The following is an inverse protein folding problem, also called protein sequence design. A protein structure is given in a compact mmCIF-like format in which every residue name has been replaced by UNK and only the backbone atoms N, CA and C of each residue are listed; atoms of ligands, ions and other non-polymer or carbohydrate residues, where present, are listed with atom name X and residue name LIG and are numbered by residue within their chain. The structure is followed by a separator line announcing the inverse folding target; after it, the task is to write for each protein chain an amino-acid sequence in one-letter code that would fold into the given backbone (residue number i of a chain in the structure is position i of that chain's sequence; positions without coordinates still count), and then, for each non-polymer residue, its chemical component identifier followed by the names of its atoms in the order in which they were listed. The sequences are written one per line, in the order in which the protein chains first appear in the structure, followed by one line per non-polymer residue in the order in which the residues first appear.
data_IF_596119860527
#
_entry.id   IF_596119860527
#
_cell.length_a   1.000
_cell.length_b   1.000
_cell.length_c   1.000
_cell.angle_alpha   90.00
_cell.angle_beta   90.00
_cell.angle_gamma   90.00
#
_symmetry.space_group_name_H-M   'P 1'
#
loop_
_entity.id
_entity.type
_entity.pdbx_description
1 polymer ?
#
# COMPACT_ATOMS: atom_id res chain seq x y z
N UNK A 1 -56.31 -29.25 12.68
CA UNK A 1 -56.06 -28.34 11.50
C UNK A 1 -55.27 -27.60 11.75
N UNK A 2 -53.71 -27.72 12.18
CA UNK A 2 -53.00 -26.76 11.92
C UNK A 2 -52.45 -26.07 11.16
N UNK A 3 -52.10 -25.16 10.64
CA UNK A 3 -51.84 -24.35 9.43
C UNK A 3 -50.21 -23.90 9.95
N UNK A 4 -49.13 -24.62 9.02
CA UNK A 4 -48.01 -23.93 9.31
C UNK A 4 -47.04 -22.77 9.15
N UNK A 5 -46.82 -21.61 10.09
CA UNK A 5 -46.45 -20.06 10.21
C UNK A 5 -45.04 -20.46 8.59
N UNK A 6 -45.30 -19.48 8.08
CA UNK A 6 -44.01 -19.18 7.00
C UNK A 6 -43.08 -19.27 7.80
N UNK A 7 -41.85 -19.17 7.74
CA UNK A 7 -41.00 -18.75 7.96
C UNK A 7 -40.49 -17.48 6.98
N UNK A 8 -40.46 -16.15 7.61
CA UNK A 8 -40.16 -15.17 6.97
C UNK A 8 -38.72 -15.36 6.33
N UNK A 9 -38.21 -14.72 5.10
CA UNK A 9 -37.03 -15.03 5.52
C UNK A 9 -36.28 -13.51 5.54
N UNK A 10 -35.00 -13.69 6.87
CA UNK A 10 -34.65 -12.54 7.18
C UNK A 10 -33.59 -12.32 6.46
N UNK A 11 -34.30 -11.10 5.34
CA UNK A 11 -33.13 -10.31 4.32
C UNK A 11 -31.70 -10.25 5.05
N UNK A 12 -30.59 -10.35 4.49
CA UNK A 12 -29.49 -10.77 4.91
C UNK A 12 -28.99 -9.43 4.27
N UNK A 13 -29.21 -8.31 4.88
CA UNK A 13 -28.97 -7.14 4.60
C UNK A 13 -27.21 -7.48 4.40
N UNK A 14 -26.75 -7.39 3.76
CA UNK A 14 -25.42 -7.53 2.97
C UNK A 14 -25.22 -5.93 3.42
N UNK A 15 -24.40 -5.64 4.48
CA UNK A 15 -23.66 -4.72 4.29
C UNK A 15 -22.24 -4.88 3.58
N UNK A 16 -22.54 -4.77 2.32
CA UNK A 16 -21.63 -4.51 1.46
C UNK A 16 -21.16 -3.30 1.89
N UNK A 17 -20.84 -2.97 3.05
CA UNK A 17 -19.55 -1.67 2.84
C UNK A 17 -18.89 -1.28 1.62
N UNK A 18 -19.59 -0.67 1.00
CA UNK A 18 -18.95 0.16 -0.03
C UNK A 18 -17.78 0.89 -0.10
N UNK A 19 -16.79 0.63 0.48
CA UNK A 19 -15.52 1.24 0.27
C UNK A 19 -15.36 1.50 -1.30
N UNK A 20 -16.18 2.38 -1.57
CA UNK A 20 -15.40 3.64 -2.83
C UNK A 20 -14.26 3.27 -2.34
N UNK A 21 -13.14 2.78 -2.50
CA UNK A 21 -12.05 2.66 -2.26
C UNK A 21 -11.42 4.10 -3.00
N UNK A 22 -11.53 5.17 -2.48
CA UNK A 22 -10.44 5.90 -3.34
C UNK A 22 -8.61 5.55 -3.94
N UNK A 23 -8.75 4.13 -4.29
CA UNK A 23 -7.14 3.94 -4.61
C UNK A 23 -6.61 3.40 -6.08
N UNK A 24 -6.01 4.11 -6.58
CA UNK A 24 -5.96 4.84 -7.98
C UNK A 24 -4.97 6.01 -7.89
N UNK A 25 -4.99 6.52 -6.94
CA UNK A 25 -4.39 8.09 -6.95
C UNK A 25 -3.21 7.68 -6.06
N UNK A 26 -2.27 8.76 -6.40
CA UNK A 26 -1.26 8.87 -5.76
C UNK A 26 -1.47 9.69 -3.98
N UNK A 27 -0.54 8.40 -3.14
CA UNK A 27 -0.51 9.11 -1.55
C UNK A 27 0.76 9.56 -1.37
N UNK A 28 0.65 10.36 -0.25
CA UNK A 28 1.55 10.99 -0.04
C UNK A 28 2.10 11.21 1.64
N UNK A 29 3.17 11.19 2.09
CA UNK A 29 3.46 11.52 3.40
C UNK A 29 4.22 13.02 3.64
N UNK A 30 4.11 13.65 4.40
CA UNK A 30 4.52 15.09 4.24
C UNK A 30 5.04 15.31 5.49
N UNK A 31 6.28 16.07 5.39
CA UNK A 31 7.08 16.60 6.37
C UNK A 31 7.14 17.89 6.63
N UNK A 32 7.14 18.86 7.56
CA UNK A 32 7.72 19.84 8.01
C UNK A 32 8.81 20.37 7.16
N UNK A 33 9.62 19.77 7.36
CA UNK A 33 11.19 19.86 6.88
C UNK A 33 11.75 18.20 6.24
N UNK A 34 12.09 18.35 5.39
CA UNK A 34 12.87 17.01 4.76
C UNK A 34 13.90 17.18 4.47
N UNK A 35 15.37 16.67 4.32
CA UNK A 35 16.72 16.44 4.34
C UNK A 35 16.26 15.20 2.70
N UNK A 36 16.42 15.94 1.47
CA UNK A 36 16.00 15.22 0.61
C UNK A 36 16.89 14.19 0.35
N UNK A 37 18.10 14.21 0.42
CA UNK A 37 19.29 13.45 0.33
C UNK A 37 19.25 11.90 1.19
N UNK A 38 19.06 12.38 2.53
CA UNK A 38 18.62 11.40 3.39
C UNK A 38 17.26 10.88 3.03
N UNK A 39 16.02 11.43 2.27
CA UNK A 39 14.65 10.46 1.88
C UNK A 39 15.05 9.81 0.73
N UNK A 40 15.30 10.47 0.09
CA UNK A 40 16.04 9.44 -1.00
C UNK A 40 16.64 8.30 -0.52
N UNK A 41 17.42 8.19 -0.34
CA UNK A 41 18.06 7.10 0.64
C UNK A 41 17.40 6.18 1.15
N UNK A 42 16.56 6.60 2.34
CA UNK A 42 15.99 5.75 3.14
C UNK A 42 14.68 5.26 2.04
N UNK A 43 13.38 6.02 0.54
CA UNK A 43 13.19 5.08 -0.11
C UNK A 43 13.25 4.53 -0.33
N UNK A 44 15.17 4.37 -1.19
CA UNK A 44 15.80 3.06 -2.21
C UNK A 44 15.96 2.10 -1.15
N UNK A 45 16.22 2.25 0.15
CA UNK A 45 16.39 1.39 1.36
C UNK A 45 14.90 0.31 1.75
N UNK A 46 14.01 1.42 1.81
CA UNK A 46 12.70 0.69 2.49
C UNK A 46 12.35 -0.69 1.65
N UNK A 47 12.43 -0.55 0.88
CA UNK A 47 11.73 -1.95 0.01
C UNK A 47 12.08 -3.35 0.20
N UNK A 48 13.61 -3.43 0.86
CA UNK A 48 14.60 -4.87 1.69
C UNK A 48 13.77 -5.36 2.61
N UNK A 49 12.63 -4.55 3.54
CA UNK A 49 11.79 -4.72 4.27
C UNK A 49 10.91 -5.82 4.28
N UNK A 50 10.20 -5.76 2.66
CA UNK A 50 9.68 -6.88 2.58
C UNK A 50 9.90 -7.43 1.44
N UNK A 51 11.03 -7.70 0.86
CA UNK A 51 11.40 -8.16 -0.42
C UNK A 51 11.36 -9.76 -0.41
N UNK A 52 11.20 -10.44 0.90
CA UNK A 52 11.23 -11.98 1.10
C UNK A 52 9.48 -11.96 1.93
N UNK A 53 8.57 -11.28 1.99
CA UNK A 53 7.24 -11.20 2.44
C UNK A 53 6.64 -13.13 1.37
N UNK A 54 6.27 -13.95 2.44
CA UNK A 54 5.55 -15.17 1.74
C UNK A 54 3.59 -14.54 2.23
N UNK A 55 3.14 -15.86 1.69
CA UNK A 55 2.19 -16.08 2.18
C UNK A 55 1.36 -15.65 3.09
N UNK A 56 1.96 -15.66 4.65
CA UNK A 56 1.53 -15.41 5.47
C UNK A 56 1.54 -14.19 6.30
N UNK A 57 2.87 -13.43 5.59
CA UNK A 57 3.25 -12.41 6.40
C UNK A 57 2.20 -10.90 5.29
N UNK A 58 1.60 -11.21 4.21
CA UNK A 58 0.75 -10.70 3.72
C UNK A 58 -0.77 -10.73 3.75
N UNK A 59 -1.26 -11.68 4.35
CA UNK A 59 -2.30 -12.20 5.39
C UNK A 59 -2.72 -11.74 6.88
N UNK A 60 -1.46 -11.24 7.35
CA UNK A 60 -1.33 -10.22 8.94
C UNK A 60 -1.70 -9.26 8.30
N UNK A 61 -2.02 -8.57 7.19
CA UNK A 61 -2.81 -7.48 6.68
C UNK A 61 -3.88 -7.50 5.75
N UNK A 62 -4.52 -8.50 5.66
CA UNK A 62 -5.70 -8.79 4.42
C UNK A 62 -5.26 -8.43 3.65
N UNK A 63 -4.35 -8.81 2.90
CA UNK A 63 -3.78 -7.89 1.43
C UNK A 63 -3.56 -9.71 1.10
N UNK A 64 -3.71 -9.58 -0.11
CA UNK A 64 -3.33 -11.14 -1.34
C UNK A 64 -1.97 -10.96 -1.74
N UNK A 65 -1.01 -12.05 -1.54
CA UNK A 65 0.44 -11.70 -1.76
C UNK A 65 0.92 -10.99 -2.74
N UNK A 66 2.02 -10.59 -3.12
CA UNK A 66 2.30 -9.79 -4.19
C UNK A 66 3.97 -10.16 -4.30
N UNK A 67 4.12 -10.34 -5.76
CA UNK A 67 5.66 -10.55 -5.64
C UNK A 67 5.94 -9.43 -6.62
N UNK A 68 6.84 -9.16 -6.67
CA UNK A 68 7.53 -7.91 -6.94
C UNK A 68 9.32 -7.87 -7.18
N UNK A 69 9.85 -7.21 -7.76
CA UNK A 69 11.02 -6.77 -7.09
C UNK A 69 11.21 -5.15 -7.49
N UNK A 70 12.30 -4.55 -6.53
CA UNK A 70 12.14 -2.91 -6.40
C UNK A 70 13.67 -3.12 -7.74
N UNK A 71 13.73 -1.85 -8.41
CA UNK A 71 14.94 -0.92 -8.88
C UNK A 71 14.81 0.81 -8.49
N UNK A 72 15.83 0.93 -8.02
CA UNK A 72 16.40 2.44 -7.80
C UNK A 72 16.14 3.37 -8.78
N UNK A 73 15.73 4.74 -8.53
CA UNK A 73 15.47 5.74 -9.93
C UNK A 73 15.62 7.13 -8.56
N UNK A 74 16.18 8.01 -9.59
CA UNK A 74 17.12 9.31 -9.28
C UNK A 74 16.00 9.75 -7.90
N UNK A 75 14.99 9.76 -8.09
CA UNK A 75 14.27 10.26 -6.69
C UNK A 75 14.09 9.59 -5.68
N UNK A 76 13.86 8.18 -6.13
CA UNK A 76 13.59 7.43 -5.00
C UNK A 76 14.10 5.93 -5.71
N UNK A 77 12.44 4.91 -5.60
CA UNK A 77 12.69 3.71 -5.86
C UNK A 77 11.47 3.36 -6.84
N UNK A 78 11.69 2.60 -7.67
CA UNK A 78 10.19 1.87 -8.43
C UNK A 78 10.13 0.00 -7.60
N UNK A 79 8.65 -0.46 -7.79
CA UNK A 79 8.43 -1.32 -7.17
C UNK A 79 7.48 -1.83 -8.69
N UNK A 80 8.78 -2.95 -9.27
CA UNK A 80 7.37 -3.75 -10.44
C UNK A 80 6.79 -5.13 -10.36
N UNK A 81 5.68 -5.30 -10.10
CA UNK A 81 4.48 -6.46 -9.91
C UNK A 81 4.84 -7.80 -10.94
N UNK A 82 4.59 -8.64 -10.33
CA UNK A 82 4.52 -9.80 -11.37
C UNK A 82 3.30 -10.44 -10.88
N UNK A 83 2.56 -10.96 -12.08
CA UNK A 83 1.67 -12.30 -11.79
C UNK A 83 2.46 -13.64 -13.14
N UNK A 84 1.49 -14.97 -12.50
CA UNK A 84 2.28 -15.58 -12.97
C UNK A 84 1.99 -16.03 -14.27
N UNK A 85 2.53 -15.91 -15.44
CA UNK A 85 1.76 -16.46 -17.23
C UNK A 85 1.15 -17.59 -17.27
N UNK A 86 0.36 -17.65 -17.94
CA UNK A 86 -0.35 -19.38 -18.48
C UNK A 86 0.80 -20.32 -18.51
N UNK A 87 2.12 -19.67 -19.43
CA UNK A 87 3.67 -20.38 -19.54
C UNK A 87 4.23 -20.36 -18.59
N UNK A 88 3.58 -20.58 -17.26
CA UNK A 88 4.56 -20.57 -15.91
C UNK A 88 5.26 -20.13 -15.61
N UNK A 89 5.72 -18.57 -16.38
CA UNK A 89 6.87 -17.99 -16.27
C UNK A 89 6.15 -16.49 -15.33
N UNK A 90 6.76 -15.57 -15.14
CA UNK A 90 6.50 -14.11 -14.37
C UNK A 90 6.63 -13.01 -15.32
N UNK A 91 5.19 -12.46 -15.72
CA UNK A 91 5.22 -11.37 -16.23
C UNK A 91 4.62 -10.14 -15.24
N UNK A 92 5.19 -8.52 -15.95
CA UNK A 92 5.04 -7.93 -15.52
C UNK A 92 3.66 -7.34 -15.28
N UNK A 93 2.77 -6.75 -14.34
CA UNK A 93 1.54 -6.69 -14.43
C UNK A 93 1.60 -5.27 -13.26
N UNK A 94 2.31 -4.64 -13.33
CA UNK A 94 2.27 -2.85 -12.38
C UNK A 94 3.39 -2.17 -12.11
N UNK A 95 3.33 -1.36 -11.94
CA UNK A 95 4.61 -0.72 -11.52
C UNK A 95 3.93 0.18 -10.28
N UNK A 96 4.78 0.65 -9.24
CA UNK A 96 4.71 1.40 -8.03
C UNK A 96 5.75 2.78 -8.06
N UNK A 97 5.41 3.86 -7.97
CA UNK A 97 6.76 4.40 -7.80
C UNK A 97 6.53 5.64 -6.68
N UNK A 98 7.64 5.29 -5.48
CA UNK A 98 7.70 5.71 -4.17
C UNK A 98 8.92 6.92 -4.68
N UNK A 99 8.94 8.30 -4.05
CA UNK A 99 9.42 8.98 -4.77
C UNK A 99 9.68 10.15 -4.00
N UNK A 100 10.74 10.91 -3.66
CA UNK A 100 10.61 12.29 -2.75
C UNK A 100 10.37 13.16 -3.67
N UNK A 101 9.23 14.20 -3.43
CA UNK A 101 8.86 15.20 -4.42
C UNK A 101 8.81 16.81 -3.20
N UNK A 102 9.54 17.78 -2.94
CA UNK A 102 9.33 18.23 -1.75
C UNK A 102 9.68 17.62 -0.60
N UNK A 103 8.88 18.88 0.38
CA UNK A 103 8.49 17.85 1.47
C UNK A 103 7.68 17.04 1.81
N UNK A 104 7.57 16.18 0.76
CA UNK A 104 6.96 15.22 0.50
C UNK A 104 7.52 13.53 -0.19
N UNK A 105 7.29 12.40 0.94
CA UNK A 105 7.28 11.04 0.26
C UNK A 105 6.10 10.62 -0.78
N UNK A 106 6.05 10.39 -2.08
CA UNK A 106 5.21 10.73 -2.47
C UNK A 106 5.20 9.10 -3.40
N UNK A 107 3.56 8.16 -3.13
CA UNK A 107 3.61 7.19 -3.82
C UNK A 107 2.89 7.16 -4.87
N UNK A 108 2.80 6.56 -6.05
CA UNK A 108 2.20 6.69 -7.20
C UNK A 108 2.14 5.38 -8.49
N UNK A 109 0.96 4.82 -8.50
CA UNK A 109 0.97 3.53 -9.59
C UNK A 109 0.60 4.25 -10.84
N UNK A 110 2.02 3.51 -11.23
CA UNK A 110 2.51 3.59 -12.86
C UNK A 110 0.59 3.48 -13.08
N UNK A 111 0.36 4.52 -14.50
CA UNK A 111 -0.63 4.05 -15.64
C UNK A 111 -0.61 2.78 -16.51
N UNK A 112 -1.85 2.30 -16.68
CA UNK A 112 -1.86 1.08 -17.23
C UNK A 112 -1.60 0.27 -16.25
N UNK A 113 -1.08 -0.04 -14.82
CA UNK A 113 -0.92 -1.01 -13.88
C UNK A 113 -2.26 -1.44 -13.86
N UNK A 114 -2.31 -2.82 -13.08
CA UNK A 114 -3.41 -3.58 -12.70
C UNK A 114 -3.75 -3.19 -11.05
N UNK A 115 -4.80 -3.17 -11.01
CA UNK A 115 -5.01 -2.73 -9.53
C UNK A 115 -4.86 -3.82 -8.35
N UNK A 116 -3.56 -2.99 -7.64
CA UNK A 116 -3.11 -3.94 -6.17
C UNK A 116 -3.12 -2.53 -5.38
N UNK A 117 -3.94 -2.27 -5.31
CA UNK A 117 -4.24 -1.32 -3.74
C UNK A 117 -4.63 -1.40 -3.11
N UNK A 118 -5.12 -3.08 -2.31
CA UNK A 118 -4.65 -3.49 -0.94
C UNK A 118 -3.20 -3.58 -0.70
N UNK A 119 -2.41 -4.18 -1.65
CA UNK A 119 -1.09 -4.62 -1.26
C UNK A 119 0.03 -3.04 -0.94
N UNK A 120 -0.21 -1.97 -2.18
CA UNK A 120 0.34 -0.51 -2.22
C UNK A 120 -0.50 0.56 -0.79
N UNK A 121 -1.66 -0.40 -0.07
CA UNK A 121 -1.64 0.19 1.01
C UNK A 121 -0.99 -0.19 2.23
N UNK A 122 -0.74 -1.08 2.33
CA UNK A 122 -0.15 -1.89 3.16
C UNK A 122 1.44 -1.91 3.53
N UNK A 123 1.57 -1.48 1.87
CA UNK A 123 3.35 -0.65 1.87
C UNK A 123 3.51 0.71 2.21
N UNK A 124 2.68 1.68 1.88
CA UNK A 124 2.19 3.15 2.60
C UNK A 124 1.73 2.72 3.76
N UNK A 125 1.09 2.02 4.63
CA UNK A 125 1.14 2.15 6.23
C UNK A 125 2.40 1.46 6.83
N UNK A 126 3.22 0.70 6.26
CA UNK A 126 4.69 0.64 7.05
C UNK A 126 5.77 1.86 6.66
N UNK A 127 5.36 2.80 5.33
CA UNK A 127 6.22 3.56 5.14
C UNK A 127 5.51 4.76 5.66
N UNK A 128 4.40 5.18 6.81
CA UNK A 128 4.20 5.88 7.02
C UNK A 128 4.52 5.74 8.59
N UNK A 129 4.21 4.42 9.47
CA UNK A 129 5.17 3.63 10.67
C UNK A 129 6.20 4.13 10.86
N UNK A 130 6.98 3.25 9.63
CA UNK A 130 8.59 3.86 9.91
C UNK A 130 8.90 5.65 10.10
N UNK A 131 8.20 6.07 9.50
CA UNK A 131 8.29 7.41 9.47
C UNK A 131 7.71 8.05 10.85
N UNK A 132 7.11 7.45 11.68
CA UNK A 132 6.41 7.93 12.95
C UNK A 132 7.16 7.29 14.19
N UNK A 133 7.80 6.24 13.81
CA UNK A 133 8.68 5.40 14.61
C UNK A 133 10.10 6.06 15.18
N UNK A 134 10.54 7.44 14.30
CA UNK A 134 11.19 7.86 14.82
C UNK A 134 12.79 7.57 14.17
N UNK A 135 12.81 6.43 12.86
CA UNK A 135 13.79 5.68 11.94
C UNK A 135 13.81 7.33 10.75
N UNK A 136 13.03 8.72 11.20
CA UNK A 136 13.20 9.57 10.08
C UNK A 136 13.29 11.12 11.20
N UNK A 137 13.60 10.66 12.24
CA UNK A 137 14.71 11.60 13.18
C UNK A 137 15.71 12.44 12.17
N UNK A 138 16.09 11.55 11.79
CA UNK A 138 17.29 12.27 11.17
C UNK A 138 17.09 12.85 9.45
N UNK A 139 15.67 12.33 8.56
CA UNK A 139 15.05 12.67 7.43
C UNK A 139 14.18 13.63 7.68
N UNK A 140 13.27 14.49 8.77
CA UNK A 140 12.46 15.26 8.96
C UNK A 140 11.70 14.79 9.81
N UNK A 141 10.90 16.24 9.86
CA UNK A 141 9.66 16.40 11.15
C UNK A 141 8.48 15.85 10.46
N UNK A 142 7.21 15.03 10.61
CA UNK A 142 6.76 14.79 10.24
C UNK A 142 5.37 15.82 10.15
N UNK A 143 4.54 16.58 9.61
CA UNK A 143 3.64 17.24 9.35
C UNK A 143 2.51 17.21 10.50
N UNK A 144 1.91 17.53 11.19
CA UNK A 144 0.39 17.14 11.55
C UNK A 144 -0.40 16.81 11.21
N UNK A 145 -1.20 15.85 11.30
CA UNK A 145 -2.21 15.36 10.93
C UNK A 145 -2.48 14.50 9.84
N UNK A 146 -1.45 13.89 9.01
CA UNK A 146 -1.36 12.72 8.53
C UNK A 146 -1.70 11.31 8.85
N UNK A 147 -2.88 10.76 9.36
CA UNK A 147 -3.57 10.05 9.92
C UNK A 147 -3.41 8.89 8.41
N UNK A 148 -2.34 7.49 8.41
CA UNK A 148 -2.47 6.52 7.91
C UNK A 148 -4.35 5.84 7.57
N UNK A 149 -4.44 5.12 6.73
CA UNK A 149 -6.56 5.26 6.85
C UNK A 149 -6.20 4.20 7.55
N UNK A 150 -7.26 4.51 9.22
CA UNK A 150 -7.40 3.67 10.58
C UNK A 150 -7.86 2.36 9.84
N UNK A 151 -7.49 1.62 9.82
CA UNK A 151 -8.21 0.14 9.79
C UNK A 151 -9.16 0.12 10.76
N UNK A 152 -10.37 0.01 10.68
CA UNK A 152 -11.57 0.04 11.74
C UNK A 152 -12.01 0.93 12.55
N UNK A 153 -13.22 1.53 12.33
CA UNK A 153 -14.01 1.18 13.35
C UNK A 153 -15.75 1.09 12.85
#
# INVERSE_FOLDING_TARGET
RLRPLRATPTRQASVRSSVTMLFGGSRRIRFAELDETQAISWVRSFPSRFRRWGVLEWECFDAPPLEFSDKPIPTGTRLRYYTRGAGGGLEEDGNLEVTVDGPAVVFRPARGSVDRSRQEAVIFALALEAARRGALSEIGRLSPGLYAPSGRE
#
